data_IF_412591674789
#
_entry.id   IF_412591674789
#
_cell.length_a   1.000
_cell.length_b   1.000
_cell.length_c   1.000
_cell.angle_alpha   90.00
_cell.angle_beta   90.00
_cell.angle_gamma   90.00
#
_symmetry.space_group_name_H-M   'P 1'
#
loop_
_entity.id
_entity.type
_entity.pdbx_description
1 polymer ?
#
# COMPACT_ATOMS: atom_id res chain seq x y z
N UNK A 1 2.75 4.88 7.70
CA UNK A 1 2.75 4.03 8.72
C UNK A 1 3.84 3.02 10.15
N UNK A 2 4.15 2.27 8.90
CA UNK A 2 4.97 1.04 9.71
C UNK A 2 6.25 1.89 10.64
N UNK A 3 6.91 2.92 9.86
CA UNK A 3 8.13 3.64 10.38
C UNK A 3 8.02 4.01 11.58
N UNK A 4 6.72 5.11 11.62
CA UNK A 4 6.30 5.29 13.07
C UNK A 4 6.27 4.51 14.21
N UNK A 5 5.57 3.20 13.88
CA UNK A 5 5.04 2.12 14.47
C UNK A 5 6.32 1.35 15.12
N UNK A 6 7.16 1.13 14.10
CA UNK A 6 8.89 0.97 14.72
C UNK A 6 9.36 1.60 15.79
N UNK A 7 9.48 2.77 15.26
CA UNK A 7 9.92 4.07 16.47
C UNK A 7 9.29 3.80 17.87
N UNK A 8 8.08 3.73 18.18
CA UNK A 8 7.17 3.18 19.37
C UNK A 8 7.36 2.56 19.82
N UNK A 9 7.72 1.04 19.00
CA UNK A 9 8.27 -0.31 19.56
C UNK A 9 9.60 0.13 20.57
N UNK A 10 10.37 0.74 19.59
CA UNK A 10 11.84 0.67 20.14
C UNK A 10 11.85 1.69 21.31
N UNK A 11 11.53 2.72 20.65
CA UNK A 11 11.77 4.07 22.16
C UNK A 11 10.61 4.26 23.07
N UNK A 12 9.57 3.83 22.61
CA UNK A 12 8.42 3.85 23.83
C UNK A 12 8.12 2.67 24.62
N UNK A 13 8.43 1.74 23.85
CA UNK A 13 7.49 0.54 24.85
C UNK A 13 8.97 -0.38 24.95
N UNK A 14 10.07 -0.09 24.32
CA UNK A 14 11.98 -0.50 24.65
C UNK A 14 11.29 -1.63 24.52
N UNK A 15 11.19 -2.54 23.28
CA UNK A 15 11.17 -3.43 22.68
C UNK A 15 12.57 -3.78 21.46
N UNK A 16 13.51 -4.17 21.73
CA UNK A 16 15.04 -4.61 20.64
C UNK A 16 14.48 -4.28 19.49
N UNK A 17 15.29 -4.02 18.36
CA UNK A 17 15.07 -3.43 16.97
C UNK A 17 14.74 -4.85 16.26
N UNK A 18 15.28 -5.95 17.08
CA UNK A 18 15.12 -7.57 16.38
C UNK A 18 13.99 -7.36 16.50
N UNK A 19 13.28 -7.36 17.66
CA UNK A 19 11.88 -7.93 18.32
C UNK A 19 10.90 -7.28 17.16
N UNK A 20 10.94 -6.02 17.65
CA UNK A 20 10.15 -5.15 16.89
C UNK A 20 10.01 -5.76 15.29
N UNK A 21 10.99 -6.06 14.55
CA UNK A 21 11.40 -6.11 13.57
C UNK A 21 10.65 -7.39 13.00
N UNK A 22 10.74 -8.30 14.12
CA UNK A 22 9.90 -9.76 13.83
C UNK A 22 8.46 -9.71 14.34
N UNK A 23 8.06 -8.79 15.15
CA UNK A 23 6.58 -8.53 14.97
C UNK A 23 5.77 -8.06 13.58
N UNK A 24 6.36 -7.05 13.29
CA UNK A 24 6.22 -6.11 11.95
C UNK A 24 6.13 -7.60 11.11
N UNK A 25 7.01 -8.60 10.80
CA UNK A 25 7.59 -9.71 9.95
C UNK A 25 6.27 -10.68 10.31
N UNK A 26 6.26 -11.13 11.43
CA UNK A 26 5.22 -12.01 11.05
C UNK A 26 3.61 -11.73 11.25
N UNK A 27 3.56 -10.79 11.36
CA UNK A 27 2.09 -10.03 11.11
C UNK A 27 2.21 -9.96 9.66
N UNK A 28 3.03 -9.33 8.69
CA UNK A 28 2.95 -9.70 7.40
C UNK A 28 2.55 -10.79 6.72
N UNK A 29 3.07 -11.73 7.49
CA UNK A 29 3.16 -13.11 7.14
C UNK A 29 1.53 -13.50 6.85
N UNK A 30 0.85 -13.25 8.00
CA UNK A 30 -0.26 -13.63 8.83
C UNK A 30 -1.45 -12.66 7.49
N UNK A 31 -1.09 -11.81 7.93
CA UNK A 31 -2.23 -10.58 6.87
C UNK A 31 -1.97 -11.12 5.40
N UNK A 32 -1.21 -12.12 4.69
CA UNK A 32 -0.67 -12.64 3.72
C UNK A 32 -1.78 -13.51 3.25
N UNK A 33 -1.56 -14.51 4.07
CA UNK A 33 -2.70 -15.72 4.28
C UNK A 33 -3.92 -15.69 4.42
N UNK A 34 -4.36 -14.26 5.55
CA UNK A 34 -5.82 -14.22 5.48
C UNK A 34 -6.39 -13.33 4.07
N UNK A 35 -5.54 -12.63 3.43
CA UNK A 35 -6.03 -11.70 2.08
C UNK A 35 -7.74 -12.74 1.58
N UNK A 36 -6.60 -14.14 1.33
CA UNK A 36 -7.83 -14.92 -0.18
C UNK A 36 -8.71 -14.89 1.21
N UNK A 37 -8.81 -15.33 2.59
CA UNK A 37 -10.04 -15.54 3.19
C UNK A 37 -11.30 -14.28 3.07
N UNK A 38 -10.61 -13.10 4.02
CA UNK A 38 -10.94 -12.26 3.54
C UNK A 38 -11.73 -11.80 2.33
N UNK A 39 -11.05 -12.00 1.39
CA UNK A 39 -11.05 -11.49 0.03
C UNK A 39 -13.04 -12.46 -0.35
N UNK A 40 -13.19 -13.81 -0.19
CA UNK A 40 -13.73 -14.77 -0.61
C UNK A 40 -14.96 -14.23 0.68
N UNK A 41 -14.86 -13.61 1.85
CA UNK A 41 -15.92 -13.19 2.78
C UNK A 41 -16.23 -12.49 2.14
N UNK A 42 -15.89 -11.40 1.64
CA UNK A 42 -16.17 -10.11 1.41
C UNK A 42 -17.21 -10.33 0.21
N UNK A 43 -16.64 -11.42 -0.45
CA UNK A 43 -17.67 -11.73 -1.93
C UNK A 43 -18.69 -12.08 -1.80
N UNK A 44 -18.89 -12.94 -0.81
CA UNK A 44 -20.06 -14.03 -0.10
C UNK A 44 -21.22 -13.24 0.68
N UNK A 45 -20.67 -12.00 1.01
CA UNK A 45 -21.48 -10.81 1.77
C UNK A 45 -22.14 -10.29 0.72
N UNK A 46 -23.70 -10.52 1.05
CA UNK A 46 -25.29 -9.80 0.49
C UNK A 46 -26.00 -9.31 1.23
N UNK A 47 -25.81 -7.56 1.26
CA UNK A 47 -26.39 -7.14 2.13
C UNK A 47 -27.37 -5.79 1.55
N UNK A 48 -28.18 -5.21 2.00
CA UNK A 48 -28.77 -4.10 1.23
C UNK A 48 -28.03 -3.06 0.80
N UNK A 49 -26.90 -2.65 0.93
CA UNK A 49 -25.72 -1.37 0.73
C UNK A 49 -24.88 -2.53 0.19
N UNK A 50 -25.00 -3.48 -0.28
CA UNK A 50 -23.90 -4.33 -1.53
C UNK A 50 -23.14 -5.12 -0.97
N UNK A 51 -22.38 -5.69 -1.64
CA UNK A 51 -20.92 -6.58 -0.89
C UNK A 51 -20.17 -6.11 -0.31
N UNK A 52 -19.12 -4.80 -1.27
CA UNK A 52 -18.12 -4.47 -0.07
C UNK A 52 -18.17 -3.86 0.61
N UNK A 53 -19.49 -2.42 0.39
CA UNK A 53 -19.63 -1.40 0.87
C UNK A 53 -19.80 -1.60 2.71
N UNK A 54 -20.80 -2.86 3.54
CA UNK A 54 -20.31 -2.79 4.55
C UNK A 54 -19.42 -2.91 5.27
N UNK A 55 -18.49 -3.38 4.51
CA UNK A 55 -16.75 -3.35 5.37
C UNK A 55 -15.93 -2.59 5.35
N UNK A 56 -16.63 -1.17 4.50
CA UNK A 56 -16.23 -0.01 4.79
C UNK A 56 -16.87 0.53 6.26
N UNK A 57 -17.65 0.77 5.54
CA UNK A 57 -19.05 1.17 7.15
C UNK A 57 -19.12 0.71 8.47
N UNK A 58 -19.00 -0.72 8.26
CA UNK A 58 -18.88 -1.67 9.62
C UNK A 58 -17.08 -1.32 10.40
N UNK A 59 -16.42 -1.72 9.23
CA UNK A 59 -15.13 -2.27 9.33
C UNK A 59 -14.20 -0.98 9.85
N UNK A 60 -14.33 0.06 9.03
CA UNK A 60 -13.72 1.75 9.69
C UNK A 60 -13.73 2.24 11.32
N UNK A 61 -14.73 1.97 11.90
CA UNK A 61 -14.74 2.43 13.33
C UNK A 61 -13.61 1.67 14.13
N UNK A 62 -13.84 0.23 13.64
CA UNK A 62 -13.26 -0.57 14.30
C UNK A 62 -11.50 -0.61 13.85
N UNK A 63 -11.10 -0.38 12.93
CA UNK A 63 -9.70 0.05 12.48
C UNK A 63 -9.41 1.40 13.03
N UNK A 64 -10.39 2.26 13.24
CA UNK A 64 -9.78 3.38 13.81
C UNK A 64 -9.55 2.94 15.56
N UNK A 65 -10.42 2.70 16.21
CA UNK A 65 -10.05 2.04 17.51
C UNK A 65 -8.78 1.08 17.63
N UNK A 66 -9.01 0.29 16.87
CA UNK A 66 -7.24 -1.04 16.97
C UNK A 66 -6.43 0.24 16.61
N UNK A 67 -5.88 1.25 15.57
CA UNK A 67 -5.31 1.62 14.99
C UNK A 67 -4.56 2.72 16.47
N UNK A 68 -5.97 3.36 17.21
CA UNK A 68 -5.43 3.94 18.35
C UNK A 68 -4.65 2.88 19.65
N UNK A 69 -5.55 2.01 20.08
CA UNK A 69 -4.91 0.85 20.51
C UNK A 69 -3.38 0.15 20.41
N UNK A 70 -3.07 -0.13 19.04
CA UNK A 70 -2.06 -0.20 18.62
C UNK A 70 -0.44 0.68 18.98
N UNK A 71 -0.81 2.10 19.48
CA UNK A 71 -0.10 2.66 19.90
C UNK A 71 0.18 3.15 20.99
N UNK A 72 -0.90 2.42 22.05
CA UNK A 72 -0.90 2.28 23.52
C UNK A 72 -0.15 1.31 24.23
N UNK A 73 0.47 1.39 24.97
CA UNK A 73 1.96 0.32 26.20
C UNK A 73 1.01 -0.14 27.26
N UNK A 74 -0.03 -0.24 27.49
CA UNK A 74 -0.98 -0.62 28.65
C UNK A 74 -0.55 -2.04 29.83
N UNK A 75 0.38 -2.67 29.05
CA UNK A 75 1.21 -3.61 29.88
C UNK A 75 3.11 -3.15 30.23
N UNK A 76 3.11 -3.50 31.68
CA UNK A 76 4.08 -2.48 32.08
C UNK A 76 5.68 -3.67 32.08
N UNK A 77 4.74 -4.88 31.87
CA UNK A 77 5.53 -6.01 32.60
C UNK A 77 6.42 -6.59 30.65
N UNK A 78 7.75 -7.43 31.19
CA UNK A 78 8.73 -7.65 30.01
C UNK A 78 7.73 -8.43 28.77
N UNK A 79 7.41 -9.53 29.51
CA UNK A 79 6.26 -10.49 28.27
C UNK A 79 5.46 -9.54 28.28
N UNK A 80 4.51 -9.25 28.81
CA UNK A 80 3.19 -8.40 28.47
C UNK A 80 3.21 -7.34 27.40
N UNK A 81 4.36 -6.50 27.52
CA UNK A 81 5.03 -5.80 26.00
C UNK A 81 4.67 -6.28 24.48
N UNK A 82 5.54 -7.54 24.60
CA UNK A 82 5.31 -7.94 23.24
C UNK A 82 3.86 -8.90 22.69
N UNK A 83 3.54 -9.40 24.15
CA UNK A 83 2.06 -10.00 23.68
C UNK A 83 1.15 -9.00 23.34
N UNK A 84 1.38 -7.56 24.16
CA UNK A 84 0.04 -6.44 23.52
C UNK A 84 0.74 -6.17 22.10
N UNK A 85 1.82 -5.90 22.19
CA UNK A 85 2.60 -5.26 20.66
C UNK A 85 2.50 -6.56 18.96
N UNK A 86 2.40 -7.65 20.06
CA UNK A 86 1.96 -8.51 18.65
C UNK A 86 0.36 -8.82 18.79
N UNK A 87 -0.29 -8.72 19.58
CA UNK A 87 -1.43 -8.84 19.42
C UNK A 87 -2.64 -7.56 18.60
N UNK A 88 -2.08 -6.53 19.27
CA UNK A 88 -2.78 -5.01 18.72
C UNK A 88 -1.85 -4.90 16.56
N UNK A 89 -0.96 -5.14 16.75
CA UNK A 89 -1.34 -5.32 15.50
C UNK A 89 -1.08 -6.38 14.56
N UNK A 90 -0.98 -7.37 14.83
CA UNK A 90 -2.14 -8.58 14.48
C UNK A 90 -3.58 -8.07 14.24
N UNK A 91 -4.02 -7.99 15.31
CA UNK A 91 -5.64 -7.27 15.18
C UNK A 91 -5.69 -6.14 13.78
N UNK A 92 -4.85 -5.45 14.01
CA UNK A 92 -4.68 -3.97 13.24
C UNK A 92 -4.67 -4.34 12.04
N UNK A 93 -4.02 -5.57 11.75
CA UNK A 93 -3.49 -5.67 10.27
C UNK A 93 -4.41 -6.80 9.62
N UNK A 94 -5.49 -7.59 10.59
CA UNK A 94 -6.98 -8.42 9.94
C UNK A 94 -7.98 -7.50 10.08
N UNK A 95 -7.84 -6.36 10.90
CA UNK A 95 -9.24 -5.26 9.99
C UNK A 95 -9.20 -4.70 9.25
N UNK A 96 -7.31 -4.10 9.24
CA UNK A 96 -6.96 -2.84 7.72
C UNK A 96 -7.33 -4.16 6.41
N UNK A 97 -7.28 -5.73 6.10
CA UNK A 97 -7.29 -6.53 5.16
C UNK A 97 -8.71 -6.30 5.20
N UNK A 98 -9.92 -6.71 6.07
CA UNK A 98 -11.43 -6.53 5.97
C UNK A 98 -11.76 -5.33 5.67
N UNK A 99 -11.01 -4.13 5.54
CA UNK A 99 -11.54 -2.88 5.07
C UNK A 99 -10.44 -2.32 3.83
N UNK A 100 -9.66 -2.88 3.65
CA UNK A 100 -8.80 -2.73 2.43
C UNK A 100 -9.01 -3.05 1.39
N UNK A 101 -9.31 -4.39 1.25
CA UNK A 101 -9.24 -5.48 0.40
C UNK A 101 -11.06 -4.98 -0.14
N UNK A 102 -11.79 -5.17 0.34
CA UNK A 102 -13.22 -4.41 -0.22
C UNK A 102 -13.37 -3.12 -0.86
N UNK A 103 -12.19 -2.42 -0.19
CA UNK A 103 -12.00 -1.11 -0.52
C UNK A 103 -11.49 -1.15 -2.09
N UNK A 104 -10.06 -1.81 -2.55
CA UNK A 104 -9.70 -2.34 -3.77
C UNK A 104 -10.70 -2.98 -4.82
N UNK A 105 -11.26 -3.69 -4.63
CA UNK A 105 -12.26 -4.66 -5.09
C UNK A 105 -13.58 -3.88 -5.50
N UNK A 106 -14.15 -2.99 -4.93
CA UNK A 106 -14.63 -1.85 -5.18
C UNK A 106 -15.06 -1.13 -7.03
N UNK A 107 -14.05 -0.78 -7.14
CA UNK A 107 -13.50 -0.36 -7.99
C UNK A 107 -14.08 -1.20 -9.32
N UNK A 108 -13.90 -2.59 -9.24
CA UNK A 108 -14.45 -3.63 -10.19
C UNK A 108 -16.35 -3.24 -10.59
N UNK A 109 -16.62 -2.76 -9.16
CA UNK A 109 -17.88 -3.29 -9.18
C UNK A 109 -18.77 -1.79 -10.30
N UNK A 110 -18.37 -0.88 -9.51
CA UNK A 110 -18.48 0.65 -9.35
C UNK A 110 -19.14 1.16 -11.09
N UNK A 111 -18.13 0.78 -12.37
CA UNK A 111 -18.20 0.61 -13.35
C UNK A 111 -17.87 -0.47 -14.78
N UNK A 112 -18.77 -0.56 -15.69
CA UNK A 112 -18.08 -0.89 -16.68
C UNK A 112 -17.52 -0.99 -17.43
N UNK A 113 -17.38 0.69 -17.92
CA UNK A 113 -16.38 1.03 -18.57
C UNK A 113 -15.29 1.04 -18.46
N UNK A 114 -14.14 0.57 -19.36
CA UNK A 114 -12.44 1.05 -19.07
C UNK A 114 -11.90 1.87 -18.25
N UNK A 115 -12.28 2.86 -19.17
CA UNK A 115 -11.62 4.01 -19.10
C UNK A 115 -12.37 4.97 -17.68
N UNK A 116 -13.52 4.54 -17.37
CA UNK A 116 -13.99 4.78 -15.74
C UNK A 116 -13.02 4.56 -14.81
N UNK A 117 -12.56 3.14 -15.16
CA UNK A 117 -11.96 2.15 -14.12
C UNK A 117 -10.51 2.63 -14.13
N UNK A 118 -9.78 3.14 -15.07
CA UNK A 118 -8.31 3.70 -15.04
C UNK A 118 -8.48 5.10 -14.28
N UNK A 119 -9.68 6.14 -14.62
CA UNK A 119 -9.92 6.84 -13.81
C UNK A 119 -9.94 6.76 -12.30
N UNK A 120 -11.34 6.07 -11.77
CA UNK A 120 -11.24 5.68 -10.12
C UNK A 120 -9.75 5.07 -9.60
N UNK A 121 -9.09 4.10 -10.48
CA UNK A 121 -7.60 4.41 -9.67
C UNK A 121 -6.32 4.81 -9.96
N UNK A 122 -6.40 6.00 -10.84
CA UNK A 122 -5.75 7.35 -10.75
C UNK A 122 -5.78 8.18 -9.76
N UNK A 123 -7.22 8.33 -9.31
CA UNK A 123 -7.73 9.15 -8.31
C UNK A 123 -7.60 8.59 -7.23
N UNK A 124 -7.66 7.27 -6.57
CA UNK A 124 -7.23 6.24 -5.76
C UNK A 124 -5.82 6.16 -5.43
N UNK A 125 -4.97 6.46 -6.09
CA UNK A 125 -3.60 6.34 -5.97
C UNK A 125 -3.12 8.00 -5.87
N UNK A 126 -3.59 8.85 -6.50
CA UNK A 126 -3.26 9.96 -6.49
C UNK A 126 -3.65 10.57 -4.76
N UNK A 127 -5.10 9.97 -4.25
CA UNK A 127 -5.35 9.97 -3.03
C UNK A 127 -4.17 9.40 -1.91
N UNK A 128 -3.57 8.45 -2.11
CA UNK A 128 -2.94 7.52 -1.43
C UNK A 128 -1.68 8.37 -1.23
N UNK A 129 -0.75 8.60 -2.51
CA UNK A 129 0.19 9.49 -2.45
C UNK A 129 0.00 10.77 -1.89
N UNK A 130 -0.91 11.84 -1.91
CA UNK A 130 -1.12 12.70 -1.00
C UNK A 130 -1.49 12.55 0.56
N UNK A 131 -2.43 11.86 0.76
CA UNK A 131 -2.68 11.09 2.25
C UNK A 131 -1.11 10.46 2.50
N UNK A 132 -0.45 9.91 1.90
CA UNK A 132 1.14 9.66 2.53
C UNK A 132 2.07 10.72 3.10
N UNK A 133 2.19 12.16 2.39
CA UNK A 133 2.43 12.85 2.45
C UNK A 133 2.47 13.70 3.37
N UNK A 134 1.15 13.71 3.81
CA UNK A 134 0.15 14.75 4.87
C UNK A 134 0.46 13.92 5.69
N UNK A 135 0.36 12.34 5.84
CA UNK A 135 0.41 11.75 7.09
C UNK A 135 2.39 12.46 7.25
N UNK A 136 2.94 12.04 6.36
CA UNK A 136 4.64 11.96 6.86
C UNK A 136 4.96 13.65 7.37
N UNK A 137 4.04 14.72 7.25
CA UNK A 137 4.75 15.55 7.36
C UNK A 137 3.98 16.39 8.79
N UNK A 138 2.45 15.51 8.92
CA UNK A 138 2.00 15.91 10.04
C UNK A 138 2.31 15.09 11.37
N UNK A 139 2.54 13.53 11.18
CA UNK A 139 2.83 12.75 12.32
C UNK A 139 3.54 13.20 13.06
N UNK A 140 5.02 13.75 12.98
CA UNK A 140 5.87 13.86 13.82
C UNK A 140 5.82 14.88 14.30
N UNK A 141 4.85 16.60 14.03
CA UNK A 141 5.14 17.50 14.82
C UNK A 141 3.92 17.18 15.52
N UNK A 142 3.23 16.86 15.29
CA UNK A 142 1.87 16.30 16.48
C UNK A 142 2.31 15.21 17.23
N UNK A 143 3.14 14.26 17.25
CA UNK A 143 3.64 13.65 18.41
C UNK A 143 4.29 14.44 19.12
N UNK A 144 5.38 15.07 19.13
CA UNK A 144 6.09 16.02 20.01
C UNK A 144 5.28 17.24 20.17
N UNK A 145 4.30 17.62 19.58
CA UNK A 145 3.39 18.80 20.28
C UNK A 145 2.57 17.76 21.65
N UNK A 146 1.91 17.03 21.31
CA UNK A 146 1.28 15.86 22.63
C UNK A 146 1.97 15.52 23.30
N UNK A 147 3.65 14.83 22.91
CA UNK A 147 4.79 14.66 24.35
C UNK A 147 4.22 15.73 25.37
N UNK A 148 4.52 17.18 25.02
CA UNK A 148 4.55 17.79 26.02
C UNK A 148 5.87 18.35 26.53
N UNK A 149 6.53 17.60 26.12
CA UNK A 149 8.23 17.68 26.15
C UNK A 149 8.45 18.67 25.80
N UNK A 150 9.41 19.97 26.91
CA UNK A 150 9.98 21.19 26.17
C UNK A 150 11.31 21.51 25.90
N UNK A 151 12.35 20.03 24.78
CA UNK A 151 12.89 20.18 24.09
C UNK A 151 12.86 19.59 22.98
N UNK A 152 11.52 19.79 22.28
CA UNK A 152 11.02 19.54 21.11
C UNK A 152 11.46 18.03 20.58
N UNK A 153 12.41 17.26 21.37
CA UNK A 153 12.54 15.92 20.40
C UNK A 153 11.99 14.92 21.00
N UNK A 154 11.80 14.59 22.76
CA UNK A 154 11.37 13.65 23.52
C UNK A 154 9.76 13.33 22.83
N UNK A 155 10.05 12.14 22.48
CA UNK A 155 8.62 11.58 22.40
C UNK A 155 7.74 10.93 23.34
N UNK A 156 6.45 10.25 23.84
CA UNK A 156 6.34 10.07 24.68
C UNK A 156 4.75 9.09 24.18
N UNK A 157 4.54 7.82 25.19
CA UNK A 157 3.69 7.14 24.03
C UNK A 157 2.40 7.93 24.39
N UNK A 158 1.55 8.82 24.94
CA UNK A 158 0.91 9.68 25.31
C UNK A 158 0.58 10.50 23.44
N UNK A 159 2.03 11.13 23.46
CA UNK A 159 2.04 11.28 21.96
C UNK A 159 1.78 11.07 20.64
N UNK A 160 1.81 9.50 21.11
CA UNK A 160 1.70 8.92 19.77
C UNK A 160 0.48 8.49 19.60
N UNK A 161 -0.36 7.88 20.59
CA UNK A 161 -1.27 7.81 21.17
C UNK A 161 -2.41 8.95 20.67
N UNK A 162 -2.60 10.16 21.29
CA UNK A 162 -3.15 11.47 20.76
C UNK A 162 -3.47 11.49 19.33
N UNK A 163 -1.70 11.12 18.83
CA UNK A 163 -1.59 11.39 17.38
C UNK A 163 -1.88 10.13 16.49
N UNK A 164 -2.14 9.27 16.58
CA UNK A 164 -3.46 8.01 16.47
C UNK A 164 -4.59 8.75 16.55
N UNK A 165 -5.67 8.59 17.43
CA UNK A 165 -6.28 9.35 17.70
C UNK A 165 -7.03 10.82 16.47
N UNK A 166 -6.20 11.19 16.75
CA UNK A 166 -5.99 12.84 15.34
C UNK A 166 -6.26 12.35 14.50
N UNK A 167 -5.50 11.22 13.69
CA UNK A 167 -5.37 10.77 12.46
C UNK A 167 -7.18 9.87 12.48
N UNK A 168 -7.12 9.11 13.28
CA UNK A 168 -8.52 8.11 13.11
C UNK A 168 -9.81 9.38 12.98
N UNK A 169 -10.11 10.50 13.63
CA UNK A 169 -10.77 11.15 13.93
C UNK A 169 -10.98 11.63 11.98
N UNK A 170 -9.77 12.24 12.05
CA UNK A 170 -10.02 12.64 9.99
C UNK A 170 -10.45 11.40 9.72
N UNK A 171 -9.56 10.23 9.49
CA UNK A 171 -9.68 9.08 8.58
C UNK A 171 -11.41 8.86 8.82
N UNK A 172 -12.60 8.02 9.54
CA UNK A 172 -13.60 7.79 9.74
C UNK A 172 -14.70 8.47 8.83
N UNK A 173 -14.73 10.31 8.99
CA UNK A 173 -15.20 10.78 8.20
C UNK A 173 -15.20 10.19 6.44
N UNK A 174 -13.71 10.36 6.11
CA UNK A 174 -13.18 9.75 4.57
C UNK A 174 -14.33 8.84 4.31
N UNK A 175 -13.69 7.80 5.03
CA UNK A 175 -14.12 6.56 4.80
C UNK A 175 -15.56 6.57 4.55
N UNK A 176 -16.33 7.21 5.33
CA UNK A 176 -17.73 6.85 4.97
C UNK A 176 -18.20 8.26 4.06
N UNK A 177 -17.56 9.05 3.52
CA UNK A 177 -17.36 9.43 2.63
C UNK A 177 -17.52 9.23 0.80
N UNK A 178 -16.59 8.07 1.35
CA UNK A 178 -16.92 6.58 0.19
C UNK A 178 -17.61 6.10 0.16
N UNK A 179 -18.15 5.54 1.36
CA UNK A 179 -19.33 4.56 1.52
C UNK A 179 -20.79 5.11 1.03
N UNK A 180 -20.59 6.86 1.12
CA UNK A 180 -21.92 7.46 0.75
C UNK A 180 -21.84 7.77 -0.59
N UNK A 181 -20.62 7.77 -1.45
CA UNK A 181 -20.83 8.46 -2.74
C UNK A 181 -20.40 7.40 -3.75
N UNK A 182 -20.05 5.84 -3.31
CA UNK A 182 -19.72 4.88 -3.60
C UNK A 182 -20.83 4.10 -3.80
N UNK A 183 -21.43 3.52 -5.07
CA UNK A 183 -22.40 2.58 -5.47
C UNK A 183 -22.15 1.56 -6.13
N UNK A 184 -22.22 0.38 -5.95
CA UNK A 184 -22.09 -0.94 -6.77
C UNK A 184 -22.70 -0.91 -7.37
N UNK A 185 -22.98 -0.97 -9.09
CA UNK A 185 -23.75 -1.45 -9.92
C UNK A 185 -23.70 -2.53 -10.67
N UNK A 186 -22.20 -3.13 -10.73
CA UNK A 186 -22.84 -4.46 -10.83
C UNK A 186 -22.79 -5.43 -10.03
N UNK A 187 -23.63 -6.29 -10.68
CA UNK A 187 -24.34 -7.65 -9.74
C UNK A 187 -23.62 -8.65 -10.64
N UNK A 188 -23.25 -9.86 -9.85
CA UNK A 188 -23.03 -10.92 -10.49
C UNK A 188 -24.51 -11.30 -11.09
N UNK A 189 -23.61 -11.92 -12.03
CA UNK A 189 -24.42 -13.13 -13.37
C UNK A 189 -25.00 -13.91 -12.46
N UNK A 190 -24.34 -14.39 -11.88
CA UNK A 190 -24.59 -15.89 -11.32
C UNK A 190 -25.24 -15.82 -9.39
N UNK A 191 -26.33 -15.33 -9.10
CA UNK A 191 -27.13 -15.29 -8.20
C UNK A 191 -27.73 -16.95 -7.92
N UNK A 192 -26.80 -17.13 -6.92
CA UNK A 192 -27.79 -18.51 -6.68
C UNK A 192 -26.24 -20.19 -6.66
N UNK A 193 -25.09 -19.88 -6.74
CA UNK A 193 -24.22 -21.04 -6.69
C UNK A 193 -23.22 -20.52 -5.65
N UNK A 194 -23.16 -21.13 -4.03
CA UNK A 194 -21.92 -20.61 -3.73
C UNK A 194 -20.75 -21.29 -4.08
N UNK A 195 -19.76 -21.11 -4.96
CA UNK A 195 -18.52 -21.37 -5.08
C UNK A 195 -17.90 -21.69 -3.95
N UNK A 196 -16.83 -22.72 -3.77
CA UNK A 196 -16.27 -23.08 -3.07
C UNK A 196 -15.09 -22.44 -2.88
N UNK A 197 -14.53 -21.86 -2.36
CA UNK A 197 -13.41 -20.82 -2.00
C UNK A 197 -12.51 -21.12 -3.17
N UNK A 198 -12.09 -22.58 -2.73
CA UNK A 198 -11.24 -23.68 -3.93
C UNK A 198 -11.38 -23.57 -4.96
N UNK A 199 -12.23 -23.37 -5.90
CA UNK A 199 -12.87 -23.27 -6.57
C UNK A 199 -12.18 -21.84 -7.32
N UNK A 200 -12.96 -20.53 -6.30
CA UNK A 200 -12.99 -19.09 -7.14
C UNK A 200 -10.93 -18.93 -7.00
N UNK A 201 -10.24 -20.00 -6.49
CA UNK A 201 -9.13 -19.34 -6.09
C UNK A 201 -8.35 -20.41 -7.52
N UNK A 202 -8.62 -21.23 -7.74
CA UNK A 202 -8.73 -22.30 -8.89
C UNK A 202 -8.57 -21.19 -10.05
N UNK A 203 -9.99 -20.78 -10.32
CA UNK A 203 -10.08 -20.01 -11.55
C UNK A 203 -9.26 -18.48 -11.17
N UNK A 204 -8.86 -17.96 -10.32
CA UNK A 204 -7.77 -17.01 -10.28
C UNK A 204 -6.93 -17.28 -10.71
N UNK A 205 -6.10 -18.20 -9.90
CA UNK A 205 -5.30 -19.49 -10.36
C UNK A 205 -4.75 -19.59 -11.76
N UNK A 206 -5.52 -20.06 -12.48
CA UNK A 206 -5.67 -20.31 -13.66
C UNK A 206 -5.52 -19.46 -14.56
N UNK A 207 -6.27 -18.18 -14.21
CA UNK A 207 -6.28 -17.36 -15.65
C UNK A 207 -5.12 -16.36 -15.49
N UNK A 208 -4.55 -16.90 -17.19
CA UNK A 208 -2.96 -16.68 -17.09
C UNK A 208 -3.09 -15.12 -17.66
N UNK A 209 -3.86 -14.47 -17.74
CA UNK A 209 -3.87 -12.93 -17.79
C UNK A 209 -3.76 -12.03 -16.54
N UNK A 210 -4.45 -12.55 -15.44
CA UNK A 210 -4.38 -12.37 -14.17
C UNK A 210 -3.05 -12.42 -13.46
N UNK A 211 -2.51 -13.60 -14.10
CA UNK A 211 -1.08 -14.10 -13.28
C UNK A 211 -0.06 -13.25 -13.57
N UNK A 212 -0.02 -12.75 -14.94
CA UNK A 212 0.83 -11.97 -16.04
C UNK A 212 0.57 -10.98 -15.04
N UNK A 213 -0.22 -9.96 -14.81
CA UNK A 213 -0.82 -8.66 -13.68
C UNK A 213 -0.27 -8.96 -12.66
N UNK A 214 -0.60 -10.48 -11.97
CA UNK A 214 0.00 -10.26 -10.80
C UNK A 214 1.49 -10.22 -10.53
N UNK A 215 2.22 -11.34 -11.45
CA UNK A 215 4.13 -10.94 -12.18
C UNK A 215 4.46 -9.33 -11.88
N UNK A 216 3.48 -8.79 -13.09
CA UNK A 216 4.04 -7.59 -13.45
C UNK A 216 4.20 -6.47 -12.25
N UNK A 217 2.98 -7.03 -11.53
CA UNK A 217 2.94 -5.53 -10.07
C UNK A 217 3.60 -6.20 -9.12
N UNK A 218 3.74 -7.60 -8.73
CA UNK A 218 5.04 -8.09 -7.85
C UNK A 218 6.38 -7.49 -8.39
N UNK A 219 6.94 -7.88 -9.46
CA UNK A 219 8.10 -7.13 -10.01
C UNK A 219 7.78 -5.58 -9.80
N UNK A 220 7.02 -4.82 -10.13
CA UNK A 220 7.39 -3.29 -9.50
C UNK A 220 6.78 -3.04 -8.24
N UNK A 221 6.25 -3.87 -7.24
CA UNK A 221 6.89 -3.45 -6.71
C UNK A 221 8.09 -3.87 -5.30
N UNK A 222 8.85 -5.28 -5.83
CA UNK A 222 9.90 -5.29 -5.70
C UNK A 222 10.95 -3.86 -6.31
N UNK A 223 10.72 -3.66 -7.19
CA UNK A 223 11.70 -2.55 -7.47
C UNK A 223 11.45 -1.42 -6.60
N UNK A 224 10.32 -1.24 -6.36
CA UNK A 224 10.12 0.42 -6.10
C UNK A 224 10.25 -0.15 -4.32
N UNK A 225 9.96 -1.43 -3.75
CA UNK A 225 10.12 -1.00 -1.97
C UNK A 225 12.11 -1.25 -2.34
N UNK A 226 12.88 -2.40 -3.40
CA UNK A 226 13.73 -2.33 -2.96
C UNK A 226 14.60 -0.49 -3.14
N UNK A 227 14.27 -0.21 -4.47
CA UNK A 227 15.00 1.11 -4.64
C UNK A 227 14.47 2.09 -2.94
N UNK A 228 13.50 1.98 -2.62
CA UNK A 228 13.10 2.71 -1.54
C UNK A 228 14.26 2.56 -0.36
N UNK A 229 14.82 1.15 0.10
CA UNK A 229 15.44 0.37 1.00
C UNK A 229 16.96 1.47 0.62
N UNK A 230 17.54 1.14 -0.40
CA UNK A 230 18.85 1.61 -0.91
C UNK A 230 18.87 2.85 -0.88
N UNK A 231 18.36 3.85 -1.43
CA UNK A 231 17.85 5.27 -1.76
C UNK A 231 18.23 5.98 -0.72
N UNK A 232 18.21 6.08 0.37
CA UNK A 232 18.44 6.81 1.84
C UNK A 232 19.77 6.76 1.94
N UNK A 233 20.97 5.39 1.44
CA UNK A 233 22.30 4.93 2.28
C UNK A 233 22.88 5.80 0.61
N UNK A 234 22.22 5.71 -0.62
CA UNK A 234 22.93 6.60 -1.57
C UNK A 234 23.15 8.16 -1.29
N UNK A 235 21.94 8.62 -0.42
CA UNK A 235 21.74 9.99 -0.78
C UNK A 235 22.33 10.76 0.65
N UNK A 236 23.05 9.41 1.75
CA UNK A 236 23.57 9.70 3.23
C UNK A 236 24.99 9.66 3.00
N UNK A 237 25.34 8.06 2.25
CA UNK A 237 27.31 8.00 1.97
C UNK A 237 27.56 8.76 0.83
N UNK A 238 27.19 8.35 -0.29
CA UNK A 238 27.56 8.24 -1.90
C UNK A 238 27.30 10.24 -2.00
N UNK A 239 26.44 10.79 -1.93
CA UNK A 239 25.93 12.06 -2.33
C UNK A 239 26.51 13.05 -1.08
N UNK A 240 26.54 12.38 0.22
CA UNK A 240 27.26 13.09 1.25
C UNK A 240 26.30 14.33 1.59
N UNK A 241 25.33 14.63 1.21
CA UNK A 241 24.13 15.96 1.24
C UNK A 241 23.13 15.51 1.82
N UNK A 242 22.95 15.57 3.31
CA UNK A 242 21.97 15.48 3.85
C UNK A 242 20.88 16.55 4.40
N UNK A 243 20.83 17.68 3.30
CA UNK A 243 20.41 18.71 3.35
C UNK A 243 19.34 18.50 2.04
N UNK A 244 19.53 17.43 1.26
CA UNK A 244 18.99 17.41 -0.06
C UNK A 244 18.02 16.18 0.74
N UNK A 245 18.71 15.34 1.28
CA UNK A 245 17.93 14.03 1.07
C UNK A 245 16.17 14.36 1.58
N UNK A 246 15.71 15.02 2.43
CA UNK A 246 14.04 15.07 2.31
C UNK A 246 13.77 15.59 0.86
N UNK A 247 13.75 16.25 0.28
CA UNK A 247 13.42 16.99 -1.07
C UNK A 247 13.82 15.47 -1.65
N UNK A 248 14.15 15.08 -1.95
CA UNK A 248 14.78 13.94 -2.90
C UNK A 248 14.12 13.05 -2.18
N UNK A 249 13.96 12.11 -1.31
CA UNK A 249 12.66 11.38 -1.13
C UNK A 249 11.17 11.93 -1.27
N UNK A 250 11.44 12.89 -1.27
CA UNK A 250 9.65 13.37 -2.07
C UNK A 250 9.27 13.65 -3.18
N UNK A 251 10.32 14.04 -3.65
CA UNK A 251 10.38 14.19 -5.33
C UNK A 251 9.49 12.99 -6.00
N UNK A 252 10.00 11.91 -6.01
CA UNK A 252 9.28 10.73 -6.61
C UNK A 252 7.82 10.68 -6.67
N UNK A 253 7.47 10.52 -5.23
CA UNK A 253 6.06 10.77 -4.72
C UNK A 253 5.34 12.13 -5.12
N UNK A 254 5.46 13.17 -5.46
CA UNK A 254 5.14 13.98 -6.32
C UNK A 254 5.21 14.29 -7.40
N UNK A 255 6.10 13.94 -8.08
CA UNK A 255 6.33 13.50 -9.85
C UNK A 255 5.24 12.21 -9.95
N UNK A 256 5.20 11.33 -8.78
CA UNK A 256 4.55 10.14 -9.50
C UNK A 256 2.92 10.72 -10.01
N UNK A 257 2.49 11.59 -8.59
CA UNK A 257 1.08 12.18 -9.04
C UNK A 257 0.95 12.99 -10.11
N UNK A 258 1.98 13.47 -10.23
CA UNK A 258 1.97 14.34 -11.64
C UNK A 258 2.02 13.53 -12.68
N UNK A 259 3.03 12.71 -13.07
CA UNK A 259 2.75 11.62 -14.06
C UNK A 259 1.58 10.80 -13.92
N UNK A 260 1.22 10.21 -13.15
CA UNK A 260 -0.33 9.25 -13.15
C UNK A 260 -1.63 10.68 -13.70
N UNK A 261 -1.31 12.45 -13.51
CA UNK A 261 -2.83 12.66 -14.20
C UNK A 261 -2.37 13.04 -15.68
N UNK A 262 -0.67 12.84 -15.89
CA UNK A 262 -0.59 13.41 -17.27
C UNK A 262 -0.94 11.97 -18.39
N UNK A 263 -0.49 10.98 -17.61
CA UNK A 263 -0.30 9.55 -18.41
C UNK A 263 -1.63 9.40 -18.48
N UNK A 264 -2.56 9.01 -17.50
CA UNK A 264 -3.95 8.08 -17.86
C UNK A 264 -4.32 8.97 -18.84
N UNK A 265 -4.44 10.06 -19.68
CA UNK A 265 -4.76 10.24 -20.70
C UNK A 265 -4.47 9.42 -22.31
N UNK A 266 -3.48 9.32 -21.94
CA UNK A 266 -2.86 8.67 -23.31
C UNK A 266 -3.16 6.95 -23.04
N UNK A 267 -4.08 6.75 -21.76
CA UNK A 267 -3.98 4.83 -21.45
C UNK A 267 -5.08 4.32 -22.68
N UNK A 268 -6.26 5.96 -23.15
CA UNK A 268 -7.24 5.30 -24.29
C UNK A 268 -6.52 4.69 -25.75
N UNK A 269 -5.62 5.92 -25.94
CA UNK A 269 -4.93 5.47 -27.60
C UNK A 269 -3.57 4.75 -27.61
N UNK A 270 -2.88 4.36 -26.23
CA UNK A 270 -1.79 3.64 -26.35
C UNK A 270 -2.24 2.09 -25.78
N UNK A 271 -3.12 1.99 -24.82
CA UNK A 271 -3.73 1.09 -24.44
C UNK A 271 -2.83 0.81 -22.93
N UNK A 272 -3.29 -0.02 -21.54
CA UNK A 272 -2.91 -0.10 -20.50
C UNK A 272 -2.18 -0.91 -20.65
N UNK A 273 -1.71 -1.75 -21.17
CA UNK A 273 -0.40 -2.64 -21.70
C UNK A 273 0.86 -1.92 -22.03
N UNK A 274 1.09 -1.14 -23.24
CA UNK A 274 1.79 -0.41 -23.84
C UNK A 274 2.25 0.79 -22.72
N UNK A 275 1.30 1.55 -22.46
CA UNK A 275 1.50 2.58 -21.37
C UNK A 275 2.15 2.15 -20.57
N UNK A 276 1.98 0.83 -19.51
CA UNK A 276 3.01 0.14 -18.59
C UNK A 276 3.91 0.07 -18.74
N UNK A 277 4.29 -0.72 -19.75
CA UNK A 277 5.80 -1.11 -20.37
C UNK A 277 6.50 0.21 -20.37
N UNK A 278 5.73 1.38 -20.85
CA UNK A 278 6.48 2.58 -21.08
C UNK A 278 7.09 3.13 -19.82
N UNK A 279 5.83 2.97 -18.58
CA UNK A 279 5.93 3.27 -17.18
C UNK A 279 7.16 2.68 -16.62
N UNK A 280 7.63 1.58 -16.87
CA UNK A 280 8.52 0.79 -16.26
C UNK A 280 9.73 1.14 -16.71
N UNK A 281 10.05 1.20 -17.92
CA UNK A 281 10.92 1.68 -19.36
C UNK A 281 11.80 2.84 -18.64
N UNK A 282 10.77 3.46 -18.26
CA UNK A 282 10.99 5.14 -18.00
C UNK A 282 11.97 4.67 -16.97
N UNK A 283 10.82 4.01 -15.92
CA UNK A 283 12.00 4.24 -14.47
C UNK A 283 13.01 3.41 -14.50
N UNK A 284 13.12 2.10 -14.95
CA UNK A 284 14.08 1.06 -15.29
C UNK A 284 15.55 2.42 -15.81
N UNK A 285 15.67 2.78 -17.11
CA UNK A 285 16.32 3.79 -18.08
C UNK A 285 16.68 4.39 -16.78
N UNK A 286 16.04 5.20 -16.09
CA UNK A 286 16.19 6.49 -15.14
C UNK A 286 17.13 5.66 -14.18
N UNK A 287 17.18 4.74 -13.58
CA UNK A 287 17.91 3.86 -12.71
C UNK A 287 19.49 4.03 -13.11
N UNK A 288 19.04 3.17 -14.00
CA UNK A 288 20.48 2.91 -14.94
C UNK A 288 21.20 3.60 -15.30
N UNK A 289 20.82 5.13 -16.29
CA UNK A 289 22.03 6.45 -15.91
C UNK A 289 22.53 6.84 -14.57
N UNK A 290 21.34 6.50 -13.77
CA UNK A 290 22.35 7.30 -12.34
C UNK A 290 23.48 6.34 -11.89
N UNK A 291 23.19 5.20 -12.69
CA UNK A 291 24.59 4.75 -12.15
C UNK A 291 25.76 5.11 -12.82
N UNK A 292 25.57 5.64 -13.48
CA UNK A 292 26.69 6.04 -14.57
C UNK A 292 27.24 7.47 -14.39
N UNK A 293 26.32 8.48 -13.25
CA UNK A 293 26.56 9.86 -13.01
C UNK A 293 27.54 10.00 -12.25
N UNK A 294 28.80 10.62 -12.10
CA UNK A 294 29.44 11.13 -11.29
C UNK A 294 28.30 11.85 -9.86
N UNK A 295 28.99 10.93 -8.44
CA UNK A 295 28.14 11.52 -6.87
C UNK A 295 28.05 13.22 -6.77
N UNK A 296 29.63 13.85 -7.72
CA UNK A 296 29.05 15.40 -7.28
C UNK A 296 27.70 15.72 -8.30
N UNK A 297 27.53 15.55 -9.03
CA UNK A 297 26.20 16.05 -10.05
C UNK A 297 24.69 16.18 -9.02
N UNK A 298 24.68 16.93 -8.51
CA UNK A 298 23.18 17.18 -8.12
C UNK A 298 21.84 17.29 -8.69
N UNK A 299 22.53 18.19 -9.54
CA UNK A 299 21.51 18.74 -10.95
C UNK A 299 20.97 17.20 -11.46
N UNK A 300 21.88 16.62 -12.06
CA UNK A 300 21.55 15.24 -13.10
C UNK A 300 20.61 14.01 -12.00
N UNK A 301 21.17 13.78 -10.82
CA UNK A 301 20.56 12.82 -9.74
C UNK A 301 19.00 13.86 -9.43
N UNK A 302 18.81 14.54 -9.38
CA UNK A 302 17.86 15.46 -8.81
C UNK A 302 16.85 15.12 -10.41
N UNK A 303 17.84 15.34 -11.56
CA UNK A 303 16.57 15.71 -13.21
C UNK A 303 16.29 13.92 -13.12
N UNK A 304 16.89 13.01 -12.81
CA UNK A 304 16.56 11.62 -13.12
C UNK A 304 15.81 11.03 -12.03
N UNK A 305 15.95 11.88 -11.09
CA UNK A 305 15.24 11.48 -9.50
C UNK A 305 13.41 11.94 -10.22
N UNK A 306 13.36 12.76 -10.88
CA UNK A 306 12.43 13.46 -11.19
C UNK A 306 11.91 13.21 -12.36
N UNK A 307 12.33 12.34 -13.42
CA UNK A 307 12.11 11.89 -14.47
C UNK A 307 11.31 10.29 -13.91
N UNK A 308 12.19 9.76 -12.65
CA UNK A 308 12.06 8.20 -12.48
C UNK A 308 10.56 8.70 -11.86
N UNK A 309 10.05 9.60 -11.06
CA UNK A 309 9.02 9.81 -10.53
C UNK A 309 7.92 10.35 -11.54
N UNK A 310 8.48 11.04 -12.82
CA UNK A 310 6.82 10.75 -13.78
C UNK A 310 7.12 9.93 -14.61
N UNK A 311 8.24 9.24 -14.38
CA UNK A 311 7.86 7.95 -15.16
C UNK A 311 6.79 6.57 -14.32
N UNK A 312 6.42 6.96 -13.19
CA UNK A 312 6.25 6.01 -11.91
C UNK A 312 4.40 5.82 -11.94
N UNK A 313 3.77 6.07 -13.17
CA UNK A 313 2.71 6.13 -13.26
C UNK A 313 1.99 4.27 -13.39
N UNK A 314 2.21 3.56 -13.54
CA UNK A 314 2.17 1.97 -13.96
C UNK A 314 0.98 1.45 -12.99
N UNK A 315 1.32 2.04 -11.68
CA UNK A 315 0.31 1.40 -10.85
C UNK A 315 -1.07 1.18 -11.14
N UNK A 316 -1.71 2.83 -11.25
CA UNK A 316 -3.07 2.54 -11.53
C UNK A 316 -3.71 2.16 -12.78
N UNK A 317 -2.76 2.15 -13.76
CA UNK A 317 -2.82 0.97 -15.12
C UNK A 317 -3.40 -0.32 -14.86
N UNK A 318 -2.21 -1.13 -14.03
CA UNK A 318 -2.35 -2.72 -13.99
C UNK A 318 -3.32 -2.47 -13.10
N UNK A 319 -3.97 -1.75 -12.05
CA UNK A 319 -4.90 -1.46 -11.00
C UNK A 319 -6.28 -2.27 -11.66
N UNK A 320 -6.03 -1.16 -13.23
CA UNK A 320 -7.30 -0.93 -13.90
C UNK A 320 -7.79 -1.93 -14.65
N UNK A 321 -6.31 -3.21 -15.24
CA UNK A 321 -6.41 -4.27 -16.12
C UNK A 321 -6.88 -5.62 -14.94
N UNK A 322 -7.26 -5.46 -13.59
CA UNK A 322 -7.67 -6.67 -12.76
C UNK A 322 -8.95 -7.01 -12.87
N UNK A 323 -10.10 -6.04 -13.01
CA UNK A 323 -11.60 -6.05 -13.20
C UNK A 323 -11.23 -6.36 -14.63
N UNK A 324 -10.65 -6.07 -15.83
CA UNK A 324 -10.61 -6.89 -17.32
C UNK A 324 -10.73 -8.08 -17.51
N UNK A 325 -9.16 -8.51 -16.43
CA UNK A 325 -9.55 -10.00 -16.57
C UNK A 325 -9.90 -10.76 -15.53
N UNK A 326 -10.90 -9.92 -14.68
CA UNK A 326 -11.82 -10.91 -13.97
C UNK A 326 -13.13 -10.68 -14.82
N UNK A 327 -13.65 -10.08 -15.80
CA UNK A 327 -14.55 -10.07 -16.81
C UNK A 327 -14.38 -10.97 -17.87
N UNK A 328 -12.79 -11.30 -18.71
CA UNK A 328 -12.96 -12.24 -18.91
C UNK A 328 -12.95 -13.54 -18.45
N UNK A 329 -12.43 -13.87 -17.04
CA UNK A 329 -12.49 -15.13 -16.46
C UNK A 329 -14.08 -15.51 -16.14
N UNK A 330 -14.81 -14.27 -15.74
CA UNK A 330 -16.41 -14.85 -15.80
C UNK A 330 -16.78 -15.10 -17.04
N UNK A 331 -16.52 -14.39 -18.17
CA UNK A 331 -17.18 -14.84 -19.72
C UNK A 331 -16.83 -16.24 -19.88
N UNK A 332 -15.36 -17.03 -19.22
CA UNK A 332 -15.12 -18.46 -19.73
C UNK A 332 -15.45 -19.13 -19.12
N UNK A 333 -15.64 -19.07 -17.47
CA UNK A 333 -16.28 -19.95 -16.63
C UNK A 333 -17.46 -20.17 -15.87
N UNK A 334 -17.85 -18.49 -16.05
CA UNK A 334 -18.95 -18.30 -15.35
C UNK A 334 -19.11 -17.92 -14.30
N UNK A 335 -17.86 -18.05 -13.34
CA UNK A 335 -17.80 -17.40 -12.13
C UNK A 335 -16.54 -16.54 -11.74
N UNK A 336 -17.10 -15.45 -11.52
CA UNK A 336 -17.06 -14.42 -11.40
C UNK A 336 -15.85 -14.36 -9.76
N UNK A 337 -15.13 -13.73 -9.54
CA UNK A 337 -14.33 -13.63 -8.29
C UNK A 337 -13.25 -12.18 -8.01
N UNK A 338 -14.13 -11.47 -7.52
CA UNK A 338 -13.60 -9.53 -7.51
C UNK A 338 -12.91 -10.20 -6.31
N UNK A 339 -12.95 -10.63 -4.92
CA UNK A 339 -12.67 -10.78 -3.69
C UNK A 339 -11.41 -11.51 -3.97
N UNK A 340 -11.33 -12.47 -4.98
CA UNK A 340 -10.39 -13.15 -4.66
C UNK A 340 -9.09 -12.79 -5.16
N UNK A 341 -9.45 -12.22 -6.45
CA UNK A 341 -8.41 -11.49 -7.59
C UNK A 341 -7.83 -10.52 -7.20
N UNK A 342 -8.65 -9.72 -6.51
CA UNK A 342 -7.90 -8.57 -5.51
C UNK A 342 -7.09 -9.34 -4.24
N UNK A 343 -7.51 -10.28 -3.70
CA UNK A 343 -6.50 -10.83 -2.33
C UNK A 343 -5.43 -11.32 -3.02
N UNK A 344 -5.35 -11.59 -4.16
CA UNK A 344 -3.83 -12.00 -5.14
C UNK A 344 -3.14 -10.91 -5.41
N UNK A 345 -3.99 -9.67 -5.82
CA UNK A 345 -2.52 -9.04 -6.25
C UNK A 345 -2.71 -8.40 -4.74
N UNK A 346 -3.16 -7.98 -4.09
CA UNK A 346 -3.16 -8.09 -2.83
C UNK A 346 -1.56 -8.55 -2.27
N UNK A 347 -1.31 -9.61 -2.43
CA UNK A 347 -0.53 -10.73 -2.00
C UNK A 347 0.56 -10.33 -2.80
N UNK A 348 0.77 -9.82 -4.04
CA UNK A 348 1.83 -9.44 -4.85
C UNK A 348 2.76 -8.06 -4.06
N UNK A 349 2.19 -7.36 -3.45
CA UNK A 349 2.35 -6.16 -3.23
C UNK A 349 3.03 -6.50 -1.73
N UNK A 350 2.70 -7.32 -0.60
CA UNK A 350 3.49 -7.80 0.52
C UNK A 350 4.43 -8.57 0.20
N UNK A 351 4.57 -9.65 -1.04
CA UNK A 351 5.64 -10.45 -1.31
C UNK A 351 6.44 -9.27 -1.71
N UNK A 352 6.75 -8.63 -3.17
CA UNK A 352 7.08 -7.56 -3.50
C UNK A 352 8.05 -6.48 -2.58
N UNK A 353 7.12 -6.08 -1.57
CA UNK A 353 7.78 -4.99 -0.17
C UNK A 353 8.78 -6.06 0.38
N UNK A 354 8.72 -7.54 0.67
CA UNK A 354 9.43 -8.07 1.25
C UNK A 354 10.58 -8.63 0.98
N UNK A 355 10.25 -8.69 -0.61
CA UNK A 355 11.26 -9.20 -1.50
C UNK A 355 12.48 -8.04 -1.52
N UNK A 356 11.47 -6.84 -2.04
CA UNK A 356 12.45 -5.77 -2.45
C UNK A 356 13.20 -5.38 -1.06
N UNK A 357 12.46 -5.11 0.28
CA UNK A 357 13.22 -4.82 1.03
C UNK A 357 14.31 -5.48 1.44
N UNK A 358 14.48 -6.51 1.57
CA UNK A 358 15.55 -7.67 2.07
C UNK A 358 16.80 -7.34 1.19
N UNK A 359 16.29 -7.91 0.02
CA UNK A 359 17.22 -7.88 -1.47
C UNK A 359 18.15 -6.44 -1.15
N UNK A 360 17.12 -5.35 -0.84
CA UNK A 360 18.11 -3.93 -0.89
C UNK A 360 19.15 -3.87 0.31
N UNK A 361 18.65 -4.44 1.22
CA UNK A 361 19.18 -4.27 2.50
C UNK A 361 20.70 -5.28 2.51
N UNK A 362 20.44 -6.70 1.66
CA UNK A 362 21.39 -7.53 1.42
C UNK A 362 22.69 -7.09 0.02
N UNK A 363 21.73 -6.49 -0.72
CA UNK A 363 23.06 -5.56 -1.53
C UNK A 363 24.05 -4.45 -0.78
N UNK A 364 23.54 -4.15 -0.07
CA UNK A 364 24.27 -3.03 1.10
C UNK A 364 25.19 -3.57 1.07
N UNK A 365 24.67 -4.83 2.39
CA UNK A 365 25.54 -5.34 3.12
C UNK A 365 26.74 -5.82 2.04
N UNK A 366 26.37 -6.70 0.92
CA UNK A 366 27.29 -7.41 0.48
C UNK A 366 28.54 -6.48 -0.58
N UNK A 367 28.07 -4.93 -0.42
CA UNK A 367 29.02 -4.11 -1.27
C UNK A 367 29.73 -3.13 0.11
N UNK A 368 29.30 -3.73 1.05
CA UNK A 368 30.63 -3.49 2.12
C UNK A 368 30.01 -1.72 3.23
N UNK A 369 28.92 -1.74 2.74
CA UNK A 369 28.21 -0.28 3.22
C UNK A 369 27.94 -0.95 4.96
#
# INVERSE_FOLDING_TARGET
>A
GSSFLTLFYTDNVGLSAGVAGMVLAVARIFDALLDPVIGGIAERTRTRWGRFRPFILFGTPFLAVICVLTFTAPLSSGGGKIVWAVGSYFLLGLVYGLVNLPYGSLSTVMSRKSDQRVSLNSYRMIGTNLGAVVLSAVSMPLIIHFSGAGDGVTTTTHGYTMTALVMAVIAVPLFYAVFFTSREVITPVHQGRDVPLGEELKVVLTNRNLMMVFCAFLFAMTGFFGRIGIQLYYYIYDLQRMDLVAILMMLPSLMGAVGIVLFARFSKRLGKKNLSVISFAVCGISLIVMYFIPYDDIVMVTALTTVYGLGNFAGPLIMSMVPDCIDEAEDRTGIRADGMSYAVISLSTKIGSAVGGAVGIALIGAFGY
#
